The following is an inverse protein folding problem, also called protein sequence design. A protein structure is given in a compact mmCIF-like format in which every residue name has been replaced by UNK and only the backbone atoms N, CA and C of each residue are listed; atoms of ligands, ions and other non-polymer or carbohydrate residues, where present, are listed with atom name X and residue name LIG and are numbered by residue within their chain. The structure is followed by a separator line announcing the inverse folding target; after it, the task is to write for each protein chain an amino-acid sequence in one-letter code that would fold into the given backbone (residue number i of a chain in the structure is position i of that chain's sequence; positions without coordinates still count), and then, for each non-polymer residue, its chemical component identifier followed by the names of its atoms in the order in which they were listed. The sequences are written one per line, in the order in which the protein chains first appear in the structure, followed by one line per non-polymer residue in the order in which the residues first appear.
data_IF_009702531491
#
_entry.id   IF_009702531491
#
_cell.length_a   1.000
_cell.length_b   1.000
_cell.length_c   1.000
_cell.angle_alpha   90.00
_cell.angle_beta   90.00
_cell.angle_gamma   90.00
#
_symmetry.space_group_name_H-M   'P 1'
#
loop_
_entity.id
_entity.type
_entity.pdbx_description
1 polymer ?
#
# COMPACT_ATOMS: atom_id res chain seq x y z
N UNK A 1 19.51 3.79 19.31
CA UNK A 1 19.47 3.72 18.34
C UNK A 1 18.17 3.36 17.34
N UNK A 2 18.25 4.59 16.12
CA UNK A 2 17.09 4.09 15.34
C UNK A 2 17.03 3.11 14.47
N UNK A 3 15.62 2.44 14.93
CA UNK A 3 15.58 1.12 13.97
C UNK A 3 14.93 1.41 12.55
N UNK A 4 16.61 1.14 11.91
CA UNK A 4 16.52 1.10 10.57
C UNK A 4 15.38 -0.10 9.62
N UNK A 5 15.00 -1.13 10.50
CA UNK A 5 14.37 -2.52 10.25
C UNK A 5 12.69 -1.89 9.44
N UNK A 6 12.31 -0.88 9.65
CA UNK A 6 10.86 -0.33 9.64
C UNK A 6 11.28 0.39 8.45
N UNK A 7 11.95 1.00 8.04
CA UNK A 7 12.52 1.80 6.76
C UNK A 7 12.88 0.87 5.70
N UNK A 8 13.78 -0.03 5.96
CA UNK A 8 14.05 -0.53 5.10
C UNK A 8 12.66 -1.95 4.31
N UNK A 9 11.69 -2.71 5.40
CA UNK A 9 10.78 -3.36 4.58
C UNK A 9 9.78 -2.15 3.94
N UNK A 10 10.09 -0.76 4.34
CA UNK A 10 8.88 -0.06 3.17
C UNK A 10 9.70 0.12 1.84
N UNK A 11 11.03 0.46 2.23
CA UNK A 11 12.02 0.62 0.43
C UNK A 11 12.07 -0.25 -0.31
N UNK A 12 11.84 -1.61 0.29
CA UNK A 12 11.76 -3.05 -0.12
C UNK A 12 9.67 -3.21 -0.98
N UNK A 13 8.84 -2.89 -0.07
CA UNK A 13 7.79 -3.11 -0.67
C UNK A 13 7.81 -1.42 -1.73
N UNK A 14 7.71 -0.60 -1.58
CA UNK A 14 7.37 0.63 -2.13
C UNK A 14 8.30 0.07 -3.79
N UNK A 15 9.58 -0.10 -3.43
CA UNK A 15 10.87 -0.87 -5.10
C UNK A 15 9.62 -1.99 -5.60
N UNK A 16 9.06 -2.60 -5.01
CA UNK A 16 8.68 -3.96 -5.70
C UNK A 16 6.92 -3.73 -6.22
N UNK A 17 6.69 -2.61 -5.33
CA UNK A 17 5.43 -2.29 -6.70
C UNK A 17 5.63 -1.48 -7.31
N UNK A 18 6.48 -0.33 -7.95
CA UNK A 18 6.87 0.25 -8.90
C UNK A 18 7.89 -0.29 -9.54
N UNK A 19 8.50 -1.54 -9.55
CA UNK A 19 8.59 -2.20 -10.17
C UNK A 19 7.79 -3.63 -10.99
N UNK A 20 7.10 -4.13 -10.47
CA UNK A 20 5.36 -4.55 -11.14
C UNK A 20 4.81 -3.62 -12.26
N UNK A 21 4.62 -2.48 -12.07
CA UNK A 21 3.94 -1.67 -12.73
C UNK A 21 4.77 -1.21 -13.95
N UNK A 22 6.10 -0.81 -13.81
CA UNK A 22 7.61 -0.95 -14.98
C UNK A 22 7.28 -2.01 -15.53
N UNK A 23 7.86 -3.31 -14.86
CA UNK A 23 7.19 -4.60 -15.85
C UNK A 23 6.21 -5.20 -16.99
N UNK A 24 4.91 -4.33 -16.37
CA UNK A 24 3.80 -4.55 -16.86
C UNK A 24 3.70 -3.17 -17.83
N UNK A 25 4.61 -2.70 -18.36
CA UNK A 25 4.60 -1.62 -19.31
C UNK A 25 4.58 -0.33 -19.58
N UNK A 26 3.88 0.29 -17.95
CA UNK A 26 3.72 1.21 -17.31
C UNK A 26 4.75 1.77 -17.54
N UNK A 27 5.19 3.33 -18.20
CA UNK A 27 6.58 3.54 -18.27
C UNK A 27 6.12 5.37 -17.75
N UNK A 28 4.62 5.77 -16.79
CA UNK A 28 4.86 6.91 -16.32
C UNK A 28 5.44 7.66 -15.35
N UNK A 29 6.71 7.73 -15.47
CA UNK A 29 7.36 8.73 -13.98
C UNK A 29 6.68 8.70 -12.96
N UNK A 30 5.93 9.55 -13.25
CA UNK A 30 4.89 10.33 -12.06
C UNK A 30 4.23 9.15 -11.48
N UNK A 31 3.53 8.33 -11.87
CA UNK A 31 3.03 7.62 -11.63
C UNK A 31 3.93 6.21 -10.60
N UNK A 32 4.88 5.91 -11.33
CA UNK A 32 6.06 4.78 -10.24
C UNK A 32 6.53 5.40 -9.27
N UNK A 33 6.20 6.75 -8.97
CA UNK A 33 7.01 7.58 -8.41
C UNK A 33 5.97 7.69 -7.23
N UNK A 34 5.05 8.05 -7.77
CA UNK A 34 3.88 7.95 -6.45
C UNK A 34 3.44 6.74 -5.76
N UNK A 35 3.25 5.97 -6.67
CA UNK A 35 2.76 4.32 -6.35
C UNK A 35 4.10 4.08 -5.37
N UNK A 36 5.58 4.10 -5.71
CA UNK A 36 6.88 3.63 -4.84
C UNK A 36 6.95 4.78 -3.56
N UNK A 37 6.69 6.12 -3.58
CA UNK A 37 6.44 6.63 -2.69
C UNK A 37 5.33 5.95 -1.71
N UNK A 38 4.19 6.21 -1.96
CA UNK A 38 3.03 5.71 -1.26
C UNK A 38 3.27 4.20 -0.43
N UNK A 39 3.35 3.40 -1.53
CA UNK A 39 4.23 2.07 -0.96
C UNK A 39 5.21 1.82 0.16
N UNK A 40 6.19 2.48 -0.22
CA UNK A 40 7.03 3.19 0.72
C UNK A 40 6.51 3.21 2.54
N UNK A 41 5.77 3.95 2.26
CA UNK A 41 5.15 4.23 3.13
C UNK A 41 4.20 3.84 3.96
N UNK A 42 3.29 3.22 3.31
CA UNK A 42 2.16 2.02 3.73
C UNK A 42 3.15 0.85 4.58
N UNK A 43 4.59 0.43 3.96
CA UNK A 43 5.59 -0.39 4.33
C UNK A 43 6.11 -0.57 5.72
N UNK A 44 6.29 0.93 6.13
CA UNK A 44 7.18 1.76 6.62
C UNK A 44 6.28 1.97 7.86
N UNK A 45 4.83 2.53 8.05
CA UNK A 45 4.10 2.59 8.76
C UNK A 45 3.55 1.35 9.34
N UNK A 46 3.49 0.17 8.90
CA UNK A 46 2.70 -1.13 9.12
C UNK A 46 3.94 -1.68 9.61
N UNK A 47 5.14 -1.93 9.13
CA UNK A 47 6.41 -2.25 9.91
C UNK A 47 6.65 -1.68 11.47
N UNK A 48 6.61 -0.22 11.31
CA UNK A 48 6.85 0.61 12.99
C UNK A 48 5.90 -0.01 13.43
N UNK A 49 4.32 0.28 13.39
CA UNK A 49 3.17 0.00 14.35
C UNK A 49 2.90 -1.68 14.18
N UNK A 50 4.02 -2.18 13.85
CA UNK A 50 3.66 -3.75 14.22
C UNK A 50 3.25 -4.39 15.47
N UNK A 51 3.76 -3.51 16.56
CA UNK A 51 3.16 -3.94 17.98
C UNK A 51 2.23 -3.65 18.49
N UNK A 52 1.57 -2.29 17.66
CA UNK A 52 0.28 -1.96 18.11
C UNK A 52 -0.51 -2.78 17.07
N UNK A 53 -0.42 -3.27 16.18
CA UNK A 53 -1.18 -4.07 15.15
C UNK A 53 -1.51 -5.30 16.04
N UNK A 54 -0.54 -6.05 16.85
CA UNK A 54 -0.07 -6.98 17.64
C UNK A 54 -1.47 -7.11 18.63
N UNK A 55 -1.06 -5.90 19.06
CA UNK A 55 -1.80 -5.66 20.88
C UNK A 55 -2.81 -5.32 20.24
N UNK A 56 -3.62 -4.85 19.26
CA UNK A 56 -4.99 -4.66 18.99
C UNK A 56 -5.68 -6.01 18.38
N UNK A 57 -6.80 -5.45 18.97
CA UNK A 57 -7.92 -7.08 18.94
C UNK A 57 -7.58 -7.83 17.32
N UNK A 58 -6.52 -8.86 17.22
CA UNK A 58 -6.04 -9.26 16.07
C UNK A 58 -7.51 -9.55 14.49
N UNK A 59 -8.53 -9.25 15.11
CA UNK A 59 -9.98 -10.06 13.87
C UNK A 59 -10.21 -8.42 14.11
N UNK A 60 -10.32 -7.06 14.40
CA UNK A 60 -10.34 -6.02 14.28
C UNK A 60 -9.48 -5.49 13.11
N UNK A 61 -8.14 -5.49 13.52
CA UNK A 61 -6.87 -5.07 12.48
C UNK A 61 -7.32 -6.15 11.16
N UNK A 62 -7.14 -7.49 11.13
CA UNK A 62 -6.98 -8.19 9.98
C UNK A 62 -8.10 -7.90 9.24
N UNK A 63 -9.58 -7.35 10.00
CA UNK A 63 -10.89 -7.08 8.83
C UNK A 63 -10.39 -5.87 8.65
N UNK A 64 -9.97 -4.68 8.64
CA UNK A 64 -9.92 -3.86 8.61
C UNK A 64 -8.49 -3.41 7.59
N UNK A 65 -7.30 -4.36 7.83
CA UNK A 65 -6.81 -4.64 6.56
C UNK A 65 -6.94 -5.03 5.33
N UNK A 66 -7.72 -6.41 5.34
CA UNK A 66 -8.93 -6.83 4.81
C UNK A 66 -10.02 -5.82 3.67
N UNK A 67 -10.12 -5.20 4.59
CA UNK A 67 -11.49 -4.18 4.26
C UNK A 67 -10.79 -3.29 2.63
N UNK A 68 -10.01 -2.80 3.55
CA UNK A 68 -8.54 -1.80 3.30
C UNK A 68 -7.76 -2.39 1.62
N UNK A 69 -7.66 -3.95 1.44
CA UNK A 69 -6.93 -4.39 0.55
C UNK A 69 -7.91 -5.03 -0.31
N UNK A 70 -9.16 -5.53 0.02
CA UNK A 70 -9.85 -6.51 -0.89
C UNK A 70 -10.89 -5.26 -1.49
N UNK A 71 -11.89 -4.20 -0.69
CA UNK A 71 -12.58 -3.49 -1.49
C UNK A 71 -12.08 -2.77 -2.62
N UNK A 72 -11.08 -2.37 -3.17
CA UNK A 72 -10.24 -1.47 -4.04
C UNK A 72 -10.44 -2.35 -5.59
N UNK A 73 -10.40 -3.61 -5.29
CA UNK A 73 -10.36 -4.36 -6.37
C UNK A 73 -11.67 -4.68 -6.67
N UNK A 74 -13.46 -4.32 -6.25
CA UNK A 74 -14.65 -4.37 -6.69
C UNK A 74 -15.10 -2.80 -6.73
N UNK A 75 -14.34 -1.90 -6.32
CA UNK A 75 -14.64 -0.45 -5.98
C UNK A 75 -14.43 -0.28 -7.77
N UNK A 76 -13.73 -0.44 -8.80
CA UNK A 76 -12.78 0.23 -10.27
C UNK A 76 -14.07 -0.89 -11.23
N UNK A 77 -14.90 -0.52 -11.53
CA UNK A 77 -15.55 -1.68 -12.21
C UNK A 77 -14.81 -1.75 -13.93
N UNK A 78 -15.05 -3.23 -13.95
CA UNK A 78 -13.94 -3.83 -15.10
C UNK A 78 -13.96 -3.01 -16.54
N UNK A 79 -15.46 -2.49 -17.09
CA UNK A 79 -15.53 -2.09 -18.32
C UNK A 79 -15.29 -0.90 -18.37
N UNK A 80 -14.61 -0.16 -17.34
CA UNK A 80 -14.54 1.14 -17.23
C UNK A 80 -12.66 1.24 -18.45
N UNK A 81 -13.16 2.13 -19.44
CA UNK A 81 -11.66 1.96 -20.27
C UNK A 81 -10.70 2.60 -19.99
N UNK A 82 -10.26 2.28 -18.92
CA UNK A 82 -8.87 2.84 -18.30
C UNK A 82 -7.72 2.27 -19.28
N UNK A 83 -8.04 1.25 -20.11
CA UNK A 83 -6.40 0.87 -20.64
C UNK A 83 -5.36 0.24 -19.97
N UNK A 84 -5.48 -0.66 -19.43
CA UNK A 84 -4.51 -1.26 -18.42
C UNK A 84 -4.45 -0.14 -16.51
N UNK A 85 -4.66 0.86 -16.56
CA UNK A 85 -4.71 2.03 -15.42
C UNK A 85 -5.81 1.47 -13.84
N UNK A 86 -6.45 0.63 -14.73
CA UNK A 86 -7.51 0.06 -13.54
C UNK A 86 -6.38 -0.48 -12.30
N UNK A 87 -5.02 -1.14 -12.87
CA UNK A 87 -4.61 -2.25 -11.80
C UNK A 87 -3.93 -0.81 -11.03
N UNK A 88 -3.14 -0.19 -11.48
CA UNK A 88 -2.20 1.19 -11.21
C UNK A 88 -3.25 1.74 -9.52
N UNK A 89 -4.79 1.89 -10.65
CA UNK A 89 -5.96 2.64 -9.63
C UNK A 89 -6.19 2.02 -8.19
N UNK A 90 -6.35 0.67 -8.56
CA UNK A 90 -6.30 -0.47 -7.14
C UNK A 90 -4.76 -0.31 -6.38
N UNK A 91 -4.14 -0.42 -6.80
CA UNK A 91 -2.97 -0.51 -6.28
C UNK A 91 -2.48 1.28 -5.48
N UNK A 92 -3.00 1.95 -5.93
CA UNK A 92 -2.62 3.22 -5.13
C UNK A 92 -3.99 3.61 -3.91
N UNK A 93 -5.07 3.15 -4.36
CA UNK A 93 -6.01 3.20 -3.66
C UNK A 93 -5.91 2.16 -1.91
N UNK A 94 -5.23 1.27 -2.65
CA UNK A 94 -4.88 0.41 -1.26
C UNK A 94 -3.81 0.86 -0.55
N UNK A 95 -2.95 1.26 -1.00
CA UNK A 95 -1.21 1.89 -0.80
C UNK A 95 -2.11 3.25 0.14
N UNK A 96 -2.86 4.03 -0.61
CA UNK A 96 -3.60 5.35 0.42
C UNK A 96 -4.22 4.76 1.30
N UNK A 97 -4.89 3.74 1.48
CA UNK A 97 -5.52 3.14 2.88
C UNK A 97 -5.01 2.57 3.54
N UNK A 98 -4.37 1.72 3.05
CA UNK A 98 -2.70 1.29 4.18
C UNK A 98 -2.27 2.51 5.10
N UNK A 99 -1.61 3.59 4.13
CA UNK A 99 -0.94 4.46 4.81
C UNK A 99 -1.81 4.82 6.16
N UNK A 100 -3.19 5.43 5.48
CA UNK A 100 -4.37 5.85 6.94
C UNK A 100 -4.59 4.85 7.83
N UNK A 101 -4.17 3.93 7.81
CA UNK A 101 -4.09 2.76 8.99
C UNK A 101 -2.80 2.96 9.93
N UNK A 102 -2.01 3.06 9.09
CA UNK A 102 -0.39 2.96 9.97
C UNK A 102 -0.70 4.09 10.73
N UNK A 103 -1.01 5.31 10.36
CA UNK A 103 -1.59 6.36 10.93
C UNK A 103 -2.30 6.77 12.05
N UNK A 104 -3.51 6.08 11.90
CA UNK A 104 -4.29 6.05 12.71
C UNK A 104 -4.01 4.79 13.60
N UNK A 105 -2.57 4.25 13.71
CA UNK A 105 -2.31 3.57 14.62
C UNK A 105 -1.26 4.10 15.71
N UNK A 106 -0.88 5.54 14.70
CA UNK A 106 -0.37 5.99 16.34
C UNK A 106 -0.62 7.35 16.78
N UNK A 107 -2.43 7.66 16.16
CA UNK A 107 -3.47 8.36 17.22
C UNK A 107 -3.58 7.36 18.44
#
# INVERSE_FOLDING_TARGET
MTDYKPVLVGITIGSAVAAVEYLDGRWFPEVLLSLGVIWTLSGWLLARNSSKLREANKLHSFALILLVTIIPMFGIHPNLPLNGLRTTLILLTIGIGLVGVGLGMEI
#
